data_IF_694123391315
#
_entry.id   IF_694123391315
#
_cell.length_a   1.000
_cell.length_b   1.000
_cell.length_c   1.000
_cell.angle_alpha   90.00
_cell.angle_beta   90.00
_cell.angle_gamma   90.00
#
_symmetry.space_group_name_H-M   'P 1'
#
loop_
_entity.id
_entity.type
_entity.pdbx_description
1 polymer ?
#
# COMPACT_ATOMS: atom_id res chain seq x y z
N UNK A 1 -6.76 5.46 29.63
CA UNK A 1 -5.68 5.55 28.67
C UNK A 1 -6.25 4.69 27.64
N UNK A 2 -6.79 5.42 26.56
CA UNK A 2 -7.25 4.47 25.20
C UNK A 2 -6.13 4.24 24.58
N UNK A 3 -5.74 2.75 24.26
CA UNK A 3 -5.02 2.19 23.76
C UNK A 3 -5.59 2.50 22.02
N UNK A 4 -4.78 3.49 21.08
CA UNK A 4 -4.83 3.84 19.71
C UNK A 4 -4.86 2.63 19.14
N UNK A 5 -6.10 1.69 18.73
CA UNK A 5 -5.83 0.41 18.27
C UNK A 5 -5.21 0.58 16.90
N UNK A 6 -4.44 0.78 16.21
CA UNK A 6 -3.46 0.61 15.05
C UNK A 6 -3.01 -1.02 14.43
N UNK A 7 -3.67 -1.08 13.56
CA UNK A 7 -2.91 -2.31 12.32
C UNK A 7 -2.27 -1.28 11.37
N UNK A 8 -1.16 -2.51 11.17
CA UNK A 8 -0.39 -2.72 9.90
C UNK A 8 -0.68 -4.06 9.19
N UNK A 9 -0.68 -3.50 8.07
CA UNK A 9 -0.54 -4.06 6.83
C UNK A 9 0.21 -3.91 5.88
N UNK A 10 0.85 -5.25 5.77
CA UNK A 10 1.99 -5.27 4.97
C UNK A 10 1.79 -5.61 3.56
N UNK A 11 1.66 -5.61 2.45
CA UNK A 11 2.21 -6.35 1.00
C UNK A 11 3.49 -6.46 0.21
N UNK A 12 3.30 -7.40 0.00
CA UNK A 12 4.76 -7.65 -1.27
C UNK A 12 4.41 -7.48 -2.26
N UNK A 13 4.80 -6.82 -3.22
CA UNK A 13 4.00 -6.66 -5.02
C UNK A 13 5.15 -6.85 -5.88
N UNK A 14 5.29 -7.77 -6.80
CA UNK A 14 6.32 -8.07 -7.44
C UNK A 14 6.00 -6.98 -8.44
N UNK A 15 6.66 -6.03 -8.61
CA UNK A 15 6.43 -4.96 -10.59
C UNK A 15 6.19 -6.56 -11.32
N UNK A 16 5.49 -5.71 -12.98
CA UNK A 16 5.82 -7.15 -13.63
C UNK A 16 7.22 -6.71 -14.78
N UNK A 17 8.03 -7.51 -14.73
CA UNK A 17 9.13 -7.29 -15.29
C UNK A 17 9.44 -6.22 -16.38
N UNK A 18 9.64 -5.13 -16.12
CA UNK A 18 9.59 -4.28 -17.39
C UNK A 18 10.89 -4.51 -17.74
N UNK A 19 10.60 -4.63 -19.16
CA UNK A 19 11.88 -5.18 -19.70
C UNK A 19 12.85 -3.44 -20.21
N UNK A 20 13.92 -3.11 -19.52
CA UNK A 20 14.98 -2.41 -19.84
C UNK A 20 15.06 -1.09 -20.33
N UNK A 21 13.16 -0.22 -20.21
CA UNK A 21 13.16 1.43 -19.94
C UNK A 21 12.98 1.66 -19.08
N UNK A 22 13.38 3.17 -19.08
CA UNK A 22 13.07 3.49 -17.98
C UNK A 22 11.63 4.20 -17.98
N UNK A 23 11.15 3.48 -16.14
CA UNK A 23 9.57 3.51 -16.14
C UNK A 23 9.31 4.71 -15.93
N UNK A 24 8.55 5.31 -16.56
CA UNK A 24 8.33 6.52 -17.07
C UNK A 24 7.22 6.60 -15.73
N UNK A 25 7.24 6.88 -14.52
CA UNK A 25 6.38 6.93 -13.64
C UNK A 25 5.27 8.16 -13.42
N UNK A 26 4.07 7.98 -14.14
CA UNK A 26 2.62 8.66 -14.17
C UNK A 26 2.18 8.55 -12.79
N UNK A 27 2.51 9.99 -12.49
CA UNK A 27 1.95 10.28 -11.25
C UNK A 27 0.58 9.79 -11.09
N UNK A 28 -0.10 9.87 -11.66
CA UNK A 28 -1.82 9.54 -11.67
C UNK A 28 -1.85 8.47 -11.45
N UNK A 29 -1.62 7.43 -12.49
CA UNK A 29 -1.78 6.00 -12.41
C UNK A 29 -1.33 5.41 -11.32
N UNK A 30 -0.15 5.85 -10.74
CA UNK A 30 0.68 5.20 -9.54
C UNK A 30 -0.40 5.73 -8.39
N UNK A 31 -0.80 6.82 -8.31
CA UNK A 31 -1.92 7.20 -6.82
C UNK A 31 -2.96 6.25 -7.81
N UNK A 32 -3.77 6.06 -8.69
CA UNK A 32 -4.46 5.10 -8.59
C UNK A 32 -4.48 3.90 -8.48
N UNK A 33 -3.00 3.31 -8.33
CA UNK A 33 -2.78 2.10 -7.90
C UNK A 33 -3.23 1.75 -6.40
N UNK A 34 -1.86 2.40 -5.81
CA UNK A 34 -2.11 2.87 -4.35
C UNK A 34 -3.38 2.95 -3.50
N UNK A 35 -4.32 3.64 -4.50
CA UNK A 35 -5.78 3.48 -3.89
C UNK A 35 -6.44 2.13 -3.68
N UNK A 36 -6.51 1.72 -5.22
CA UNK A 36 -6.37 -0.08 -5.23
C UNK A 36 -5.72 -0.80 -4.17
N UNK A 37 -4.94 -0.87 -3.83
CA UNK A 37 -4.36 -1.22 -2.92
C UNK A 37 -4.39 -1.32 -1.37
N UNK A 38 -5.16 0.15 -1.09
CA UNK A 38 -5.62 0.61 0.49
C UNK A 38 -6.95 -0.26 -0.07
N UNK A 39 -7.90 -0.28 -0.92
CA UNK A 39 -9.07 -0.96 -1.38
C UNK A 39 -8.95 -2.34 -1.29
N UNK A 40 -8.12 -2.96 -1.74
CA UNK A 40 -7.76 -4.23 -1.41
C UNK A 40 -7.46 -4.91 -0.26
N UNK A 41 -6.61 -3.96 0.45
CA UNK A 41 -6.53 -4.14 1.91
C UNK A 41 -7.80 -4.38 2.94
N UNK A 42 -8.54 -3.28 2.42
CA UNK A 42 -10.00 -3.24 3.39
C UNK A 42 -10.62 -4.08 2.87
N UNK A 43 -10.57 -5.21 1.75
CA UNK A 43 -11.41 -5.93 1.32
C UNK A 43 -11.02 -7.48 1.86
N UNK A 44 -9.94 -7.39 2.29
CA UNK A 44 -9.01 -8.70 2.91
C UNK A 44 -9.10 -8.62 4.55
N UNK A 45 -9.53 -7.52 4.92
CA UNK A 45 -9.47 -6.74 6.49
C UNK A 45 -10.59 -6.37 7.03
N UNK A 46 -11.68 -6.51 6.97
CA UNK A 46 -12.82 -5.87 6.86
C UNK A 46 -12.89 -4.74 7.91
N UNK A 47 -12.30 -4.98 9.47
CA UNK A 47 -12.02 -4.26 10.18
C UNK A 47 -11.50 -3.30 10.29
N UNK A 48 -10.55 -2.90 8.96
CA UNK A 48 -9.93 -2.05 8.67
C UNK A 48 -11.00 -0.91 8.10
N UNK A 49 -12.39 -1.02 7.58
CA UNK A 49 -13.45 0.09 7.56
C UNK A 49 -13.63 1.17 8.57
N UNK A 50 -13.29 0.79 9.40
CA UNK A 50 -13.37 2.11 10.59
C UNK A 50 -12.13 2.93 10.92
N UNK A 51 -11.25 2.15 10.20
CA UNK A 51 -9.73 2.76 10.56
C UNK A 51 -9.39 3.74 9.29
N UNK A 52 -8.73 4.84 9.59
CA UNK A 52 -8.41 5.64 8.35
C UNK A 52 -6.77 5.24 8.44
N UNK A 53 -6.33 5.21 7.04
CA UNK A 53 -5.29 5.08 6.68
C UNK A 53 -4.20 6.59 7.12
N UNK A 54 -3.43 6.25 7.99
CA UNK A 54 -2.56 6.95 8.35
C UNK A 54 -1.13 7.18 7.97
N UNK A 55 -0.65 6.24 7.72
CA UNK A 55 0.62 6.56 6.98
C UNK A 55 1.25 5.07 6.02
N UNK A 56 1.76 5.36 5.08
CA UNK A 56 2.12 4.73 3.93
C UNK A 56 3.56 4.92 3.42
N UNK A 57 3.96 3.43 3.62
CA UNK A 57 5.90 3.60 3.26
C UNK A 57 5.99 2.55 2.25
N UNK A 58 6.75 2.91 1.27
CA UNK A 58 6.92 2.26 -0.34
C UNK A 58 8.23 1.81 -0.15
N UNK A 59 9.08 0.79 -0.08
CA UNK A 59 10.14 -0.24 -0.39
C UNK A 59 10.32 -0.53 -1.62
N UNK A 60 11.16 -0.24 -2.46
CA UNK A 60 11.98 -0.97 -3.60
C UNK A 60 12.95 -1.90 -3.67
N UNK A 61 12.50 -2.79 -3.58
CA UNK A 61 13.96 -3.80 -3.57
C UNK A 61 13.97 -4.96 -4.86
N UNK A 62 14.81 -4.32 -5.77
CA UNK A 62 15.10 -5.13 -6.97
C UNK A 62 13.66 -4.80 -7.80
N UNK A 63 13.30 -5.95 -8.05
CA UNK A 63 12.12 -6.18 -8.86
C UNK A 63 10.53 -6.01 -7.79
N UNK A 64 10.88 -5.63 -6.56
CA UNK A 64 9.57 -6.05 -6.31
C UNK A 64 9.74 -4.55 -5.27
N UNK A 65 8.62 -4.23 -4.85
CA UNK A 65 7.63 -2.85 -4.16
C UNK A 65 6.72 -3.94 -2.80
N UNK A 66 7.57 -3.36 -1.78
CA UNK A 66 7.00 -3.39 -0.47
C UNK A 66 6.38 -2.12 -0.32
N UNK A 67 4.86 -2.55 0.29
CA UNK A 67 3.86 -1.50 0.46
C UNK A 67 3.35 -1.76 2.43
N UNK A 68 4.03 -0.69 2.88
CA UNK A 68 3.34 -1.03 4.33
C UNK A 68 2.77 -0.01 4.70
N UNK A 69 1.56 -0.13 4.52
CA UNK A 69 0.12 0.53 4.66
C UNK A 69 -0.10 0.57 6.56
N UNK A 70 -0.30 1.42 7.20
CA UNK A 70 -0.88 1.98 9.00
C UNK A 70 -1.82 2.68 9.11
N UNK A 71 -2.55 1.59 9.66
CA UNK A 71 -4.62 2.09 9.92
C UNK A 71 -4.64 2.43 11.46
N UNK A 72 -5.10 3.27 11.60
CA UNK A 72 -5.66 3.78 13.30
C UNK A 72 -6.62 4.40 13.11
N UNK A 73 -7.79 4.04 14.32
CA UNK A 73 -8.60 4.52 14.96
C UNK A 73 -8.71 5.73 15.34
#
# INVERSE_FOLDING_TARGET
METLRRRRVVRVLSLPSVSSQPITFDVDGWLDWLRREVQRARESEPELQDYHLHDLHIAFEGTNVKLRMDFRK
#
